data_IF_141664755675
#
_entry.id   IF_141664755675
#
_cell.length_a   1.000
_cell.length_b   1.000
_cell.length_c   1.000
_cell.angle_alpha   90.00
_cell.angle_beta   90.00
_cell.angle_gamma   90.00
#
_symmetry.space_group_name_H-M   'P 1'
#
loop_
_entity.id
_entity.type
_entity.pdbx_description
1 polymer ?
#
# COMPACT_ATOMS: atom_id res chain seq x y z
N UNK A 1 -17.46 -17.57 8.17
CA UNK A 1 -16.71 -16.07 9.15
C UNK A 1 -16.78 -16.30 9.90
N UNK A 2 -15.30 -15.78 10.30
CA UNK A 2 -14.41 -16.00 11.68
C UNK A 2 -15.57 -14.57 12.58
N UNK A 3 -15.23 -14.88 14.12
CA UNK A 3 -15.51 -13.48 14.52
C UNK A 3 -14.33 -11.81 14.55
N UNK A 4 -14.50 -11.45 13.86
CA UNK A 4 -14.26 -10.09 13.94
C UNK A 4 -14.75 -8.82 14.55
N UNK A 5 -13.75 -7.96 14.73
CA UNK A 5 -13.86 -6.46 15.16
C UNK A 5 -13.39 -5.22 14.14
N UNK A 6 -14.52 -4.56 13.78
CA UNK A 6 -14.39 -3.57 12.47
C UNK A 6 -14.19 -1.89 12.96
N UNK A 7 -13.00 -1.23 13.34
CA UNK A 7 -13.06 -0.05 13.42
C UNK A 7 -12.10 0.84 12.51
N UNK A 8 -12.68 1.33 11.89
CA UNK A 8 -11.58 2.30 11.05
C UNK A 8 -12.21 4.04 12.01
N UNK A 9 -11.41 4.83 12.06
CA UNK A 9 -11.85 5.75 12.75
C UNK A 9 -11.27 6.89 11.89
N UNK A 10 -10.54 6.77 10.70
CA UNK A 10 -10.33 7.74 9.86
C UNK A 10 -11.73 8.42 9.62
N UNK A 11 -11.95 10.05 9.50
CA UNK A 11 -12.97 11.00 8.36
C UNK A 11 -12.39 10.94 7.40
N UNK A 12 -13.03 10.62 6.12
CA UNK A 12 -12.91 10.46 5.11
C UNK A 12 -13.71 11.86 4.44
N UNK A 13 -12.71 12.95 3.78
CA UNK A 13 -13.12 13.84 3.09
C UNK A 13 -13.25 13.70 0.97
N UNK A 14 -13.76 13.56 0.89
CA UNK A 14 -13.79 12.67 -0.55
C UNK A 14 -14.82 14.10 -1.26
N UNK A 15 -13.90 14.38 -2.50
CA UNK A 15 -14.61 14.93 -3.24
C UNK A 15 -13.31 16.03 -4.26
N UNK A 16 -14.12 16.98 -5.49
CA UNK A 16 -12.95 18.28 -5.73
C UNK A 16 -13.33 19.21 -4.52
N UNK A 17 -11.76 19.77 -4.49
CA UNK A 17 -11.91 21.11 -3.89
C UNK A 17 -12.02 20.94 -2.56
N UNK A 18 -11.58 19.11 -1.74
CA UNK A 18 -11.77 19.41 -0.18
C UNK A 18 -10.67 19.65 0.42
N UNK A 19 -9.50 20.02 -0.32
CA UNK A 19 -8.52 20.70 0.77
C UNK A 19 -8.88 21.71 1.74
N UNK A 20 -9.38 22.76 1.25
CA UNK A 20 -9.78 23.47 2.44
C UNK A 20 -10.83 22.96 3.56
N UNK A 21 -11.10 21.73 3.59
CA UNK A 21 -11.70 21.20 4.70
C UNK A 21 -10.87 21.13 5.82
N UNK A 22 -9.44 21.00 5.51
CA UNK A 22 -8.07 21.15 6.59
C UNK A 22 -8.89 22.30 7.93
N UNK A 23 -9.72 23.48 7.47
CA UNK A 23 -9.97 24.39 8.49
C UNK A 23 -10.82 23.19 9.62
N UNK A 24 -10.49 23.85 10.81
CA UNK A 24 -10.94 23.22 11.94
C UNK A 24 -10.90 21.54 11.95
N UNK A 25 -9.88 21.11 11.28
CA UNK A 25 -9.63 19.28 11.68
C UNK A 25 -8.15 18.97 12.10
N UNK A 26 -7.52 20.49 12.31
CA UNK A 26 -6.51 20.72 12.83
C UNK A 26 -6.66 21.77 14.12
N UNK A 27 -6.07 20.74 15.44
CA UNK A 27 -6.45 21.63 16.79
C UNK A 27 -5.73 23.42 16.31
N UNK A 28 -6.01 24.14 16.82
CA UNK A 28 -5.41 25.58 16.75
C UNK A 28 -3.70 25.89 17.71
N UNK A 29 -4.01 25.37 18.22
CA UNK A 29 -2.88 25.04 19.65
C UNK A 29 -1.51 24.53 18.98
N UNK A 30 -1.56 23.11 17.98
CA UNK A 30 -0.72 22.31 17.55
C UNK A 30 0.19 23.09 16.79
N UNK A 31 1.54 22.70 16.40
CA UNK A 31 2.41 23.24 15.46
C UNK A 31 2.63 21.80 14.16
N UNK A 32 2.25 22.32 13.47
CA UNK A 32 2.08 21.22 12.53
C UNK A 32 3.52 20.40 11.83
N UNK A 33 3.45 19.47 11.14
CA UNK A 33 5.11 19.10 10.67
C UNK A 33 4.06 18.68 9.40
N UNK A 34 4.06 19.73 8.15
CA UNK A 34 4.04 19.62 6.82
C UNK A 34 5.00 18.65 6.17
N UNK A 35 4.49 17.40 5.87
CA UNK A 35 5.10 16.31 5.30
C UNK A 35 5.43 15.91 4.11
N UNK A 36 6.08 15.90 3.17
CA UNK A 36 5.89 15.51 2.09
C UNK A 36 7.15 14.87 0.76
N UNK A 37 6.63 14.28 -0.46
CA UNK A 37 7.92 14.13 -0.88
C UNK A 37 8.54 14.49 -1.94
N UNK A 38 9.46 14.06 -2.97
CA UNK A 38 10.19 14.64 -4.06
C UNK A 38 9.85 16.15 -4.82
N UNK A 39 8.30 16.88 -4.21
CA UNK A 39 8.13 18.44 -4.77
C UNK A 39 7.11 18.25 -5.71
N UNK A 40 6.78 17.05 -6.10
CA UNK A 40 5.67 16.69 -7.39
C UNK A 40 4.32 18.14 -6.89
N UNK A 41 3.94 17.99 -5.61
CA UNK A 41 2.61 18.74 -5.44
C UNK A 41 3.04 20.39 -5.24
N UNK A 42 3.83 20.78 -5.79
CA UNK A 42 5.04 22.18 -5.96
C UNK A 42 4.10 22.56 -7.07
N UNK A 43 4.38 21.33 -8.12
CA UNK A 43 4.32 21.65 -9.46
C UNK A 43 2.22 21.70 -9.92
N UNK A 44 1.96 21.02 -9.04
CA UNK A 44 0.43 21.17 -9.31
C UNK A 44 -0.81 21.75 -8.34
N UNK A 45 -0.20 22.18 -7.81
CA UNK A 45 -1.31 23.61 -6.80
C UNK A 45 -1.10 23.45 -5.39
N UNK A 46 -0.94 21.65 -5.68
CA UNK A 46 -1.52 21.24 -3.91
C UNK A 46 -0.87 21.72 -2.92
N UNK A 47 0.56 21.85 -3.42
CA UNK A 47 1.18 22.51 -1.94
C UNK A 47 0.72 24.26 -1.71
N UNK A 48 0.13 25.06 -2.91
CA UNK A 48 -0.14 26.15 -2.75
C UNK A 48 -1.46 25.82 -1.75
N UNK A 49 -2.39 25.28 -2.16
CA UNK A 49 -3.51 24.99 -1.36
C UNK A 49 -3.37 24.75 -0.10
N UNK A 50 -2.56 24.01 0.27
CA UNK A 50 -1.96 23.53 1.99
C UNK A 50 -1.28 24.61 2.38
N UNK A 51 -0.68 25.47 1.68
CA UNK A 51 -0.22 26.34 2.50
C UNK A 51 -1.27 27.48 3.02
N UNK A 52 -1.92 27.60 1.91
CA UNK A 52 -3.30 28.88 1.81
C UNK A 52 -4.44 28.12 3.55
N UNK A 53 -4.77 26.45 3.15
CA UNK A 53 -5.33 26.43 4.51
C UNK A 53 -4.81 26.27 5.69
N UNK A 54 -3.02 26.19 5.78
CA UNK A 54 -2.39 26.42 6.68
C UNK A 54 -1.76 27.84 7.56
N UNK A 55 -3.01 28.76 6.66
CA UNK A 55 -2.52 30.16 7.32
C UNK A 55 -3.00 30.80 8.48
N UNK A 56 -1.86 31.32 9.07
CA UNK A 56 -1.68 31.90 10.27
C UNK A 56 -1.72 30.26 11.16
N UNK A 57 -1.13 29.40 10.84
CA UNK A 57 -0.76 28.39 11.89
C UNK A 57 1.25 28.20 11.74
N UNK A 58 1.41 27.66 12.83
CA UNK A 58 2.78 27.25 12.76
C UNK A 58 3.17 26.11 12.50
N UNK A 59 3.70 26.22 11.25
CA UNK A 59 4.19 24.97 10.53
C UNK A 59 5.60 25.14 10.15
N UNK A 60 5.98 23.94 10.15
CA UNK A 60 7.74 22.95 9.57
C UNK A 60 7.35 22.23 8.83
N UNK A 61 8.15 22.66 8.02
CA UNK A 61 8.43 21.73 6.44
C UNK A 61 9.28 20.79 6.52
N UNK A 62 9.11 19.19 6.17
CA UNK A 62 9.90 18.22 5.99
C UNK A 62 9.39 17.81 4.39
N UNK A 63 10.80 18.10 3.26
CA UNK A 63 10.18 17.48 1.90
C UNK A 63 11.20 16.09 2.22
N UNK A 64 11.33 15.31 1.16
CA UNK A 64 12.04 14.17 0.11
C UNK A 64 12.12 13.03 1.30
N UNK A 65 10.44 12.32 1.27
CA UNK A 65 10.33 11.11 1.44
C UNK A 65 10.10 10.74 0.56
N UNK A 66 11.12 9.21 0.11
CA UNK A 66 11.23 8.36 -0.97
C UNK A 66 9.93 7.70 -1.44
N UNK A 67 9.98 7.86 -2.68
CA UNK A 67 9.19 6.32 -3.20
C UNK A 67 8.48 4.87 -2.45
N UNK A 68 9.86 4.39 -1.79
CA UNK A 68 10.50 3.38 -0.24
C UNK A 68 10.85 4.21 0.87
N UNK A 69 10.23 4.73 1.58
CA UNK A 69 10.29 5.91 2.39
C UNK A 69 11.54 5.20 3.48
N UNK A 70 12.72 6.06 3.62
CA UNK A 70 13.45 5.24 4.28
C UNK A 70 13.72 5.55 5.74
N UNK A 71 13.90 4.53 6.49
CA UNK A 71 14.21 4.81 8.10
C UNK A 71 15.23 5.75 8.45
N UNK A 72 16.13 5.91 7.75
CA UNK A 72 17.23 6.89 8.18
C UNK A 72 16.28 8.72 7.32
N UNK A 73 15.67 8.70 6.53
CA UNK A 73 14.87 9.88 6.00
C UNK A 73 13.86 10.43 7.45
N UNK A 74 12.90 9.31 7.51
CA UNK A 74 12.31 9.02 8.94
C UNK A 74 13.05 10.08 10.44
N UNK A 75 14.09 9.34 10.30
CA UNK A 75 14.79 10.20 11.70
C UNK A 75 15.01 11.43 11.56
N UNK A 76 15.19 12.01 10.49
CA UNK A 76 15.81 13.49 10.24
C UNK A 76 14.65 14.07 10.52
N UNK A 77 13.37 13.64 10.07
CA UNK A 77 12.20 14.15 10.47
C UNK A 77 11.55 14.08 12.08
N UNK A 78 11.87 12.59 12.56
CA UNK A 78 12.02 12.46 14.27
C UNK A 78 12.47 14.08 15.10
N UNK A 79 13.35 13.73 14.75
CA UNK A 79 14.31 14.54 15.48
C UNK A 79 14.38 16.46 15.16
N UNK A 80 13.20 16.71 14.12
CA UNK A 80 12.67 18.36 13.59
C UNK A 80 11.91 17.88 14.65
N UNK A 81 10.68 16.89 14.80
CA UNK A 81 9.93 17.05 15.29
C UNK A 81 9.75 17.14 16.92
N UNK A 82 10.75 16.71 17.57
CA UNK A 82 10.91 16.52 19.03
C UNK A 82 11.64 17.89 19.10
N UNK A 83 12.98 18.53 18.42
CA UNK A 83 13.53 19.56 18.81
C UNK A 83 12.41 21.08 18.70
N UNK A 84 11.36 21.05 17.49
CA UNK A 84 10.63 21.96 17.41
C UNK A 84 8.70 21.85 17.91
N UNK A 85 9.00 20.84 18.77
CA UNK A 85 7.77 20.00 20.03
C UNK A 85 6.38 20.60 18.59
N UNK A 86 6.40 19.91 17.51
CA UNK A 86 5.43 19.38 16.60
C UNK A 86 4.49 18.80 17.43
N UNK A 87 3.15 18.93 17.33
CA UNK A 87 1.84 17.93 17.83
C UNK A 87 1.34 17.65 17.18
N UNK A 88 1.43 17.66 15.60
CA UNK A 88 0.77 17.12 14.66
C UNK A 88 1.69 16.91 13.16
N UNK A 89 0.79 15.89 12.73
CA UNK A 89 1.84 15.48 11.24
C UNK A 89 0.64 15.85 10.09
N UNK A 90 0.95 16.48 9.20
CA UNK A 90 -0.03 16.71 7.76
C UNK A 90 0.80 16.06 7.17
N UNK A 91 0.45 15.07 6.56
CA UNK A 91 1.17 13.77 5.32
C UNK A 91 0.67 14.52 3.92
N UNK A 92 1.43 14.82 2.89
CA UNK A 92 0.70 15.41 1.47
C UNK A 92 1.55 14.58 0.22
N UNK A 93 0.73 13.61 0.03
CA UNK A 93 1.54 12.73 -1.01
C UNK A 93 0.90 11.28 -1.13
N UNK A 94 1.08 10.49 -1.53
CA UNK A 94 1.02 9.24 -1.92
C UNK A 94 0.80 8.09 -0.59
N UNK A 95 1.19 6.87 -0.37
CA UNK A 95 0.95 6.34 0.35
C UNK A 95 2.67 6.10 0.72
N UNK A 96 3.53 6.45 0.21
CA UNK A 96 4.62 6.35 1.02
C UNK A 96 5.20 7.67 1.93
N UNK A 97 4.71 8.57 2.07
CA UNK A 97 4.58 10.10 2.75
C UNK A 97 3.41 9.57 3.90
N UNK A 98 2.84 8.72 3.63
CA UNK A 98 1.61 9.03 4.66
C UNK A 98 2.30 7.67 5.19
N UNK A 99 3.45 6.49 5.29
CA UNK A 99 3.45 5.43 5.82
C UNK A 99 4.75 6.03 6.51
N UNK A 100 5.39 7.17 5.87
CA UNK A 100 6.57 7.87 6.65
C UNK A 100 5.86 8.50 8.11
N UNK A 101 4.90 9.02 7.70
CA UNK A 101 3.97 9.82 9.03
C UNK A 101 3.74 9.40 9.88
N UNK A 102 3.19 7.79 9.32
CA UNK A 102 2.54 7.21 10.89
C UNK A 102 3.91 6.41 11.42
N UNK A 103 4.87 5.92 10.86
CA UNK A 103 6.23 5.89 11.43
C UNK A 103 7.30 7.02 12.27
N UNK A 104 7.05 8.26 11.72
CA UNK A 104 7.59 9.29 12.48
C UNK A 104 6.54 9.77 13.54
N UNK A 105 5.08 9.50 13.42
CA UNK A 105 4.23 9.75 14.60
C UNK A 105 4.67 8.82 15.95
N UNK A 106 4.48 7.50 15.46
CA UNK A 106 5.17 6.56 16.53
C UNK A 106 6.63 6.68 17.20
N UNK A 107 7.61 6.76 16.46
CA UNK A 107 8.75 6.97 16.53
C UNK A 107 9.42 8.24 17.85
N UNK A 108 8.50 9.06 17.11
CA UNK A 108 8.98 10.04 18.35
C UNK A 108 8.22 10.32 19.81
N UNK A 109 7.66 9.59 19.97
CA UNK A 109 6.87 9.04 21.06
C UNK A 109 7.41 7.75 21.81
N UNK A 110 8.21 6.88 20.77
CA UNK A 110 9.03 5.82 21.51
C UNK A 110 10.02 6.13 22.32
N UNK A 111 10.52 5.35 23.67
CA UNK A 111 11.03 5.39 24.68
C UNK A 111 12.52 4.67 24.31
N UNK A 112 12.73 3.74 23.52
CA UNK A 112 13.36 2.72 23.39
C UNK A 112 15.04 3.47 22.55
N UNK A 113 15.98 2.64 22.38
CA UNK A 113 16.98 3.26 21.72
C UNK A 113 16.88 3.55 20.48
N UNK A 114 16.63 2.59 19.67
CA UNK A 114 16.31 2.89 18.51
C UNK A 114 14.85 2.26 17.73
N UNK A 115 14.30 3.10 17.37
CA UNK A 115 13.25 3.17 16.45
C UNK A 115 12.58 1.99 15.75
N UNK A 116 13.79 1.38 14.88
CA UNK A 116 13.50 0.47 13.98
C UNK A 116 12.80 -0.93 14.96
N UNK A 117 12.79 -1.17 16.33
CA UNK A 117 12.10 -2.03 17.00
C UNK A 117 10.47 -2.25 16.74
N UNK A 118 9.89 -1.05 16.22
CA UNK A 118 8.65 -0.73 16.25
C UNK A 118 8.33 -1.42 14.87
N UNK A 119 9.52 -1.74 14.05
CA UNK A 119 9.16 -2.47 12.18
C UNK A 119 9.37 -3.99 12.74
N UNK A 120 9.99 -4.19 13.55
CA UNK A 120 11.02 -5.78 14.19
C UNK A 120 9.53 -6.61 14.73
N UNK A 121 9.24 -5.59 15.72
CA UNK A 121 7.70 -6.35 16.49
C UNK A 121 6.47 -6.28 15.75
N UNK A 122 6.46 -5.61 14.65
CA UNK A 122 5.02 -5.42 13.69
C UNK A 122 4.50 -4.44 14.18
N UNK A 123 5.11 -3.55 15.58
CA UNK A 123 3.97 -2.66 15.75
C UNK A 123 3.35 -2.46 16.99
N UNK A 124 3.38 -4.16 18.12
CA UNK A 124 2.82 -4.25 19.05
C UNK A 124 3.24 -3.22 20.37
N UNK A 125 4.58 -3.24 20.07
CA UNK A 125 4.91 -1.89 21.12
C UNK A 125 4.39 -0.43 20.71
N UNK A 126 4.10 -0.36 20.35
CA UNK A 126 3.09 1.36 19.68
C UNK A 126 1.84 1.33 20.21
N UNK A 127 2.23 2.07 21.61
CA UNK A 127 0.85 2.78 22.36
C UNK A 127 0.22 3.90 22.10
N UNK A 128 1.06 4.56 21.86
CA UNK A 128 0.74 6.28 21.44
C UNK A 128 1.55 6.48 20.10
N UNK A 129 0.71 7.67 19.15
CA UNK A 129 1.67 8.34 18.47
C UNK A 129 0.78 9.78 18.16
N UNK A 130 1.72 10.64 17.88
CA UNK A 130 1.43 12.24 17.26
C UNK A 130 -0.20 11.85 16.25
N UNK A 131 -0.96 12.74 16.18
CA UNK A 131 -2.36 12.45 15.32
C UNK A 131 -1.86 12.95 13.94
N UNK A 132 -2.28 12.48 13.05
CA UNK A 132 -2.17 12.37 11.72
C UNK A 132 -3.46 13.05 10.73
N UNK A 133 -3.20 13.85 10.11
CA UNK A 133 -4.28 14.20 9.08
C UNK A 133 -3.04 13.73 7.66
N UNK A 134 -4.00 13.25 6.86
CA UNK A 134 -3.34 13.00 5.37
C UNK A 134 -4.07 13.82 4.36
N UNK A 135 -3.21 14.11 3.42
CA UNK A 135 -4.10 14.81 1.48
C UNK A 135 -3.82 13.65 0.37
N UNK A 136 -4.27 12.83 -0.05
CA UNK A 136 -4.00 11.50 -0.66
C UNK A 136 -3.46 12.15 -2.40
N UNK A 137 -2.49 11.98 -2.54
CA UNK A 137 -2.08 12.58 -4.17
C UNK A 137 -1.79 11.31 -5.15
N UNK A 138 -2.31 10.14 -4.52
CA UNK A 138 -1.58 9.37 -5.20
C UNK A 138 -2.22 7.60 -4.49
N UNK A 139 -3.26 7.27 -5.15
CA UNK A 139 -4.24 6.19 -4.50
C UNK A 139 -3.27 4.82 -4.64
N UNK A 140 -3.60 3.82 -4.00
CA UNK A 140 -2.40 2.51 -4.65
C UNK A 140 -2.82 1.86 -2.87
N UNK A 141 -2.58 2.44 -2.11
CA UNK A 141 -2.42 1.31 -0.63
C UNK A 141 -3.55 1.21 0.25
N UNK A 142 -4.18 1.91 0.46
CA UNK A 142 -5.48 2.69 1.18
C UNK A 142 -4.32 3.31 2.90
N UNK A 143 -3.72 3.23 2.77
CA UNK A 143 -2.60 3.60 3.95
C UNK A 143 -3.24 5.04 4.43
N UNK A 144 -4.42 5.82 3.96
CA UNK A 144 -4.79 6.86 4.36
C UNK A 144 -6.01 6.67 5.03
N UNK A 145 -6.61 5.29 5.29
CA UNK A 145 -7.52 5.00 6.08
C UNK A 145 -7.35 3.21 6.52
N UNK A 146 -6.18 3.26 6.90
CA UNK A 146 -5.69 1.98 7.73
C UNK A 146 -3.85 2.33 8.85
N UNK A 147 -3.94 1.31 9.38
CA UNK A 147 -3.35 1.35 10.80
C UNK A 147 -1.44 0.92 9.94
N UNK A 148 -1.40 0.49 8.55
CA UNK A 148 -0.20 -0.17 8.22
C UNK A 148 0.81 0.50 7.92
N UNK A 149 2.22 0.73 8.22
CA UNK A 149 3.12 1.37 7.45
C UNK A 149 4.44 0.57 7.07
N UNK A 150 4.67 0.98 5.57
CA UNK A 150 6.39 -0.14 5.61
C UNK A 150 7.27 0.66 5.27
N UNK A 151 8.42 0.35 6.13
CA UNK A 151 9.47 1.00 5.73
C UNK A 151 11.03 0.85 5.63
N UNK A 152 11.82 1.19 4.92
CA UNK A 152 12.71 0.83 4.30
C UNK A 152 14.18 1.17 5.29
N UNK A 153 14.85 -0.31 5.61
CA UNK A 153 16.04 0.44 6.16
C UNK A 153 17.24 0.37 5.53
N UNK A 154 18.02 1.28 4.65
CA UNK A 154 19.44 1.12 3.49
C UNK A 154 20.22 0.42 3.95
N UNK A 155 20.88 0.58 5.72
CA UNK A 155 21.70 -0.37 6.04
C UNK A 155 21.65 -1.77 6.78
N UNK A 156 20.84 -2.11 6.38
CA UNK A 156 20.42 -3.70 6.76
C UNK A 156 20.10 -4.23 5.47
N UNK A 157 19.80 -3.27 3.98
CA UNK A 157 18.85 -4.36 3.19
C UNK A 157 17.06 -4.64 3.58
N UNK A 158 16.52 -3.89 4.78
CA UNK A 158 15.08 -4.42 5.06
C UNK A 158 14.56 -3.79 4.48
N UNK A 159 13.06 -4.21 4.23
CA UNK A 159 11.42 -4.02 4.15
C UNK A 159 10.75 -4.43 4.98
N UNK A 160 10.56 -3.86 5.99
CA UNK A 160 9.34 -4.45 6.89
C UNK A 160 8.42 -3.22 7.38
N UNK A 161 7.22 -4.05 7.31
CA UNK A 161 5.75 -3.50 7.87
C UNK A 161 5.58 -3.28 9.14
N UNK A 162 4.55 -2.57 9.80
CA UNK A 162 4.42 -2.59 11.17
C UNK A 162 2.60 -2.36 10.71
N UNK A 163 1.92 -2.94 11.91
CA UNK A 163 0.96 -2.23 12.16
C UNK A 163 0.41 -1.73 13.75
N UNK A 164 -0.51 -0.89 13.65
CA UNK A 164 -0.97 -0.07 14.85
C UNK A 164 -1.82 0.86 14.89
N UNK A 165 -2.93 0.66 16.09
CA UNK A 165 -4.07 1.44 15.87
C UNK A 165 -4.31 3.11 15.91
N UNK A 166 -3.12 3.01 16.90
CA UNK A 166 -2.29 4.36 17.37
C UNK A 166 -2.06 5.45 16.14
N UNK A 167 -1.90 5.02 15.27
CA UNK A 167 -1.32 5.63 13.67
C UNK A 167 -2.44 5.47 12.71
N UNK A 168 -3.73 5.09 12.72
CA UNK A 168 -4.51 5.63 11.86
C UNK A 168 -4.77 7.13 11.81
N UNK A 169 -4.89 7.95 10.62
CA UNK A 169 -4.92 9.24 10.08
C UNK A 169 -6.68 9.84 10.60
N UNK A 170 -6.31 10.70 11.28
CA UNK A 170 -7.24 10.91 12.24
C UNK A 170 -8.81 11.60 11.26
N UNK A 171 -8.34 12.07 9.95
CA UNK A 171 -8.74 12.35 8.54
C UNK A 171 -7.94 12.00 7.29
N UNK A 172 -8.42 11.98 6.49
CA UNK A 172 -7.85 11.67 5.21
C UNK A 172 -8.48 12.50 4.06
N UNK A 173 -7.74 13.93 3.32
CA UNK A 173 -8.48 14.30 1.56
C UNK A 173 -8.27 13.65 1.04
N UNK A 174 -9.33 13.01 0.49
CA UNK A 174 -9.34 12.66 -1.13
C UNK A 174 -10.02 13.58 -2.18
N UNK A 175 -9.27 14.27 -2.59
CA UNK A 175 -9.61 14.66 -3.75
C UNK A 175 -9.29 14.49 -5.30
N UNK A 176 -10.01 13.80 -5.98
CA UNK A 176 -8.93 13.24 -7.36
C UNK A 176 -8.68 14.14 -8.11
N UNK A 177 -8.71 15.52 -8.30
CA UNK A 177 -7.73 16.04 -9.07
C UNK A 177 -6.62 16.00 -8.89
N UNK A 178 -5.97 15.73 -7.26
CA UNK A 178 -4.63 15.79 -6.89
C UNK A 178 -3.93 14.63 -8.00
N UNK A 179 -4.68 14.09 -8.18
CA UNK A 179 -4.10 12.91 -9.10
C UNK A 179 -3.40 12.64 -10.60
N UNK A 180 -4.50 14.30 -10.97
CA UNK A 180 -4.12 14.19 -12.37
C UNK A 180 -2.91 14.86 -13.13
N UNK A 181 -2.03 14.78 -12.07
CA UNK A 181 -0.44 14.98 -12.79
C UNK A 181 0.42 13.52 -12.87
N UNK A 182 -0.45 13.04 -12.35
CA UNK A 182 0.53 11.23 -12.11
C UNK A 182 0.89 11.59 -13.84
N UNK A 183 1.95 10.50 -13.93
CA UNK A 183 2.56 9.91 -15.15
C UNK A 183 1.94 8.51 -15.11
N UNK A 184 1.10 8.03 -16.72
CA UNK A 184 0.35 6.85 -16.43
C UNK A 184 1.35 5.84 -15.52
N UNK A 185 2.66 5.60 -15.12
CA UNK A 185 3.55 4.71 -14.44
C UNK A 185 2.80 4.92 -13.30
N UNK A 186 2.47 5.32 -12.84
CA UNK A 186 2.21 5.89 -10.96
C UNK A 186 0.69 5.32 -10.59
N UNK A 187 -0.21 5.48 -12.27
CA UNK A 187 -1.63 5.58 -12.34
C UNK A 187 -1.46 3.72 -12.47
N UNK A 188 -1.07 3.02 -13.16
CA UNK A 188 -0.66 1.74 -13.12
C UNK A 188 -0.52 1.43 -11.99
N UNK A 189 0.45 1.52 -11.60
CA UNK A 189 1.13 0.97 -10.14
C UNK A 189 0.16 0.76 -9.00
N UNK A 190 -0.87 2.15 -9.07
CA UNK A 190 -1.98 2.55 -7.97
C UNK A 190 -2.72 1.46 -8.53
N UNK A 191 -3.38 1.25 -9.40
CA UNK A 191 -4.26 0.15 -10.57
C UNK A 191 -3.98 -1.66 -9.94
N UNK A 192 -2.61 -1.80 -10.09
CA UNK A 192 -1.96 -3.19 -9.55
C UNK A 192 -1.91 -3.23 -8.39
N UNK A 193 -1.56 -2.56 -7.52
CA UNK A 193 -1.44 -2.23 -6.16
C UNK A 193 -2.49 -2.62 -5.26
N UNK A 194 -3.98 -2.07 -5.64
CA UNK A 194 -5.04 -1.88 -4.75
C UNK A 194 -5.47 -3.33 -5.56
N UNK A 195 -6.01 -3.64 -6.61
CA UNK A 195 -5.61 -5.53 -7.39
C UNK A 195 -5.29 -6.44 -6.69
N UNK A 196 -4.54 -6.40 -6.29
CA UNK A 196 -3.47 -7.24 -5.49
C UNK A 196 -3.89 -7.19 -3.93
N UNK A 197 -3.77 -6.41 -3.75
CA UNK A 197 -4.66 -5.97 -1.70
C UNK A 197 -5.92 -6.62 -1.86
N UNK A 198 -6.60 -6.69 -2.61
CA UNK A 198 -8.22 -7.55 -2.94
C UNK A 198 -7.61 -8.45 -3.33
N UNK A 199 -7.10 -8.90 -3.86
CA UNK A 199 -6.76 -10.29 -4.58
C UNK A 199 -5.65 -10.96 -3.18
N UNK A 200 -5.30 -10.83 -1.93
CA UNK A 200 -4.77 -10.94 -0.85
C UNK A 200 -5.55 -11.56 0.82
N UNK A 201 -6.48 -10.59 -0.23
CA UNK A 201 -7.80 -10.54 1.12
C UNK A 201 -8.78 -12.16 0.56
N UNK A 202 -8.73 -12.11 -0.66
CA UNK A 202 -9.77 -12.84 -1.28
C UNK A 202 -9.33 -14.28 -2.22
N UNK A 203 -7.97 -14.49 -2.16
CA UNK A 203 -7.64 -15.69 -3.02
C UNK A 203 -7.25 -16.52 -1.85
N UNK A 204 -7.77 -16.85 -1.34
CA UNK A 204 -7.06 -18.16 -0.24
C UNK A 204 -8.01 -19.26 -0.45
N UNK A 205 -8.06 -19.98 0.53
CA UNK A 205 -9.18 -21.18 0.63
C UNK A 205 -10.78 -20.75 0.35
N UNK A 206 -11.77 -21.69 0.66
CA UNK A 206 -13.07 -21.17 0.62
C UNK A 206 -13.72 -20.80 1.32
N UNK A 207 -13.82 -19.92 1.76
CA UNK A 207 -14.20 -18.96 3.21
C UNK A 207 -15.98 -19.27 3.19
N UNK A 208 -16.74 -19.39 4.37
CA UNK A 208 -18.14 -18.83 4.11
C UNK A 208 -18.67 -17.39 4.50
N UNK A 209 -17.58 -16.58 3.49
CA UNK A 209 -18.13 -15.18 3.64
C UNK A 209 -18.68 -14.28 2.33
N UNK A 210 -19.82 -14.99 2.09
CA UNK A 210 -19.88 -14.51 0.42
C UNK A 210 -20.33 -12.80 0.36
N UNK A 211 -20.88 -12.14 1.41
CA UNK A 211 -20.97 -10.79 1.41
C UNK A 211 -19.02 -10.32 1.05
N UNK A 212 -18.11 -11.06 1.57
CA UNK A 212 -16.71 -10.21 1.60
C UNK A 212 -16.38 -10.57 0.22
N UNK A 213 -16.76 -12.09 -0.22
CA UNK A 213 -16.10 -11.96 -1.94
C UNK A 213 -17.07 -11.30 -2.80
N UNK A 214 -18.42 -10.63 -2.55
CA UNK A 214 -19.07 -10.27 -2.84
C UNK A 214 -18.48 -8.39 -3.33
N UNK A 215 -17.72 -8.36 -1.97
CA UNK A 215 -17.43 -6.89 -2.09
C UNK A 215 -15.97 -6.51 -2.82
N UNK A 216 -15.23 -7.56 -2.68
CA UNK A 216 -14.01 -8.06 -3.09
C UNK A 216 -14.34 -8.05 -4.92
N UNK A 217 -14.57 -8.76 -5.22
CA UNK A 217 -15.41 -9.19 -6.70
C UNK A 217 -15.58 -7.83 -7.33
N UNK A 218 -16.22 -7.11 -6.39
CA UNK A 218 -17.12 -5.80 -7.11
C UNK A 218 -15.78 -4.88 -7.48
N UNK A 219 -14.92 -4.78 -6.06
CA UNK A 219 -13.66 -3.82 -6.30
C UNK A 219 -13.25 -4.91 -7.69
N UNK A 220 -12.58 -5.76 -7.65
CA UNK A 220 -12.13 -6.18 -8.84
C UNK A 220 -12.08 -5.54 -10.38
N UNK A 221 -13.60 -6.47 -10.49
CA UNK A 221 -14.64 -5.69 -11.60
C UNK A 221 -14.50 -4.14 -11.80
N UNK A 222 -14.76 -3.52 -10.93
CA UNK A 222 -14.50 -2.12 -11.16
C UNK A 222 -12.85 -1.71 -11.34
N UNK A 223 -12.44 -2.22 -10.69
CA UNK A 223 -10.51 -1.86 -11.19
C UNK A 223 -10.01 -2.15 -12.26
N UNK A 224 -10.67 -3.41 -12.58
CA UNK A 224 -10.57 -3.66 -13.94
C UNK A 224 -11.27 -3.10 -15.46
N UNK A 225 -12.95 -2.47 -14.86
CA UNK A 225 -13.22 -1.71 -15.87
C UNK A 225 -12.54 -0.19 -16.02
N UNK A 226 -12.22 0.35 -15.14
CA UNK A 226 -11.77 1.87 -14.86
C UNK A 226 -10.19 2.14 -15.22
N UNK A 227 -9.89 1.06 -15.14
CA UNK A 227 -7.91 1.06 -15.80
C UNK A 227 -8.15 1.84 -16.66
N UNK A 228 -8.47 1.41 -17.94
CA UNK A 228 -7.78 1.99 -18.84
C UNK A 228 -8.04 3.60 -19.07
N UNK A 229 -9.59 4.08 -18.60
CA UNK A 229 -9.84 5.13 -18.35
C UNK A 229 -8.90 6.02 -17.35
N UNK A 230 -8.72 5.47 -16.44
CA UNK A 230 -8.34 6.32 -15.07
C UNK A 230 -6.74 6.65 -15.46
N UNK A 231 -6.15 5.89 -16.94
CA UNK A 231 -4.67 6.14 -17.18
C UNK A 231 -4.70 7.10 -18.49
N UNK A 232 -5.75 6.63 -19.16
CA UNK A 232 -5.86 8.06 -20.39
C UNK A 232 -5.67 9.42 -20.64
N UNK A 233 -5.30 10.44 -21.41
CA UNK A 233 -5.13 11.73 -21.55
C UNK A 233 -6.36 12.18 -22.70
N UNK A 234 -6.70 13.39 -22.12
CA UNK A 234 -7.28 14.21 -20.55
C UNK A 234 -7.52 13.38 -19.56
N UNK A 235 -7.32 13.45 -18.40
CA UNK A 235 -7.96 12.76 -17.48
C UNK A 235 -9.15 12.96 -17.12
N UNK A 236 -10.15 12.04 -16.97
CA UNK A 236 -11.76 11.81 -16.71
C UNK A 236 -11.59 11.93 -15.27
N UNK A 237 -12.49 12.61 -14.51
CA UNK A 237 -12.63 12.90 -13.15
C UNK A 237 -13.63 12.02 -12.49
N UNK A 238 -14.55 11.03 -13.57
CA UNK A 238 -14.72 9.72 -12.80
C UNK A 238 -13.65 8.38 -12.97
N UNK A 239 -13.23 8.71 -13.58
CA UNK A 239 -12.13 7.14 -13.58
C UNK A 239 -11.37 7.96 -12.44
N UNK A 240 -10.66 8.83 -11.90
CA UNK A 240 -9.79 9.08 -10.79
C UNK A 240 -10.29 8.82 -9.70
N UNK A 241 -11.49 9.76 -9.72
CA UNK A 241 -12.52 9.27 -8.00
C UNK A 241 -12.79 7.84 -8.14
N UNK A 242 -13.34 7.28 -8.83
CA UNK A 242 -13.82 5.63 -8.74
C UNK A 242 -12.89 5.12 -8.29
N UNK A 243 -11.28 4.96 -8.77
CA UNK A 243 -9.78 4.66 -8.43
C UNK A 243 -9.66 4.82 -7.37
N UNK A 244 -9.54 6.24 -7.12
CA UNK A 244 -9.26 6.79 -5.73
C UNK A 244 -10.35 5.90 -4.49
N UNK A 245 -11.25 5.83 -4.61
CA UNK A 245 -12.46 5.42 -3.70
C UNK A 245 -12.25 3.56 -3.84
N UNK A 246 -12.07 2.99 -4.84
CA UNK A 246 -11.53 1.50 -5.01
C UNK A 246 -10.57 1.10 -4.28
N UNK A 247 -9.37 2.09 -4.26
CA UNK A 247 -8.20 1.99 -3.80
C UNK A 247 -7.96 2.24 -2.23
N UNK A 248 -8.59 2.90 -1.92
CA UNK A 248 -9.27 3.45 -0.25
C UNK A 248 -9.81 1.76 -0.01
N UNK A 249 -10.80 1.78 -0.26
CA UNK A 249 -11.54 0.35 -0.02
C UNK A 249 -11.34 -1.13 -0.12
N UNK A 250 -9.95 -0.93 -0.80
CA UNK A 250 -9.12 -2.29 -1.50
C UNK A 250 -7.85 -2.34 0.22
N UNK A 251 -7.76 -1.54 0.56
CA UNK A 251 -6.94 -1.87 2.46
C UNK A 251 -7.75 -1.13 3.05
N UNK A 252 -9.13 -0.82 3.24
CA UNK A 252 -9.19 -0.07 4.50
C UNK A 252 -10.04 -0.93 6.04
N UNK A 253 -9.38 -2.26 5.30
CA UNK A 253 -9.84 -3.56 6.19
C UNK A 253 -11.54 -4.18 6.12
N UNK A 254 -12.44 -3.54 5.26
CA UNK A 254 -13.61 -3.75 5.01
C UNK A 254 -13.97 -5.24 4.46
N UNK A 255 -13.19 -5.41 3.64
CA UNK A 255 -13.19 -6.72 2.77
C UNK A 255 -12.53 -7.84 3.70
N UNK A 256 -11.77 -7.80 4.09
CA UNK A 256 -11.08 -8.78 5.02
C UNK A 256 -12.18 -9.25 6.64
N UNK A 257 -12.83 -8.17 6.97
CA UNK A 257 -14.03 -8.97 7.80
C UNK A 257 -13.71 -9.75 7.81
N UNK A 258 -13.81 -11.19 9.11
CA UNK A 258 -13.78 -12.19 8.97
C UNK A 258 -13.42 -13.55 8.22
N UNK A 259 -12.64 -13.30 7.03
CA UNK A 259 -12.33 -12.96 5.71
C UNK A 259 -10.41 -14.23 6.19
N UNK A 260 -9.80 -15.14 5.85
CA UNK A 260 -9.02 -15.27 5.64
C UNK A 260 -7.92 -14.58 5.24
N UNK A 261 -6.81 -14.29 4.40
CA UNK A 261 -5.81 -13.29 4.32
C UNK A 261 -4.49 -14.09 3.87
N UNK A 262 -4.05 -14.06 2.54
CA UNK A 262 -2.78 -14.81 2.42
C UNK A 262 -1.07 -13.86 2.73
N UNK A 263 -1.17 -12.61 1.86
CA UNK A 263 0.32 -11.77 2.13
C UNK A 263 1.33 -12.09 1.56
N UNK A 264 1.31 -13.25 0.90
CA UNK A 264 2.62 -13.79 0.66
C UNK A 264 3.07 -12.89 -0.93
N UNK A 265 2.50 -12.37 -1.77
CA UNK A 265 2.93 -11.67 -2.83
C UNK A 265 3.21 -10.36 -2.29
N UNK A 266 3.03 -9.80 -1.20
CA UNK A 266 3.73 -8.86 -0.51
C UNK A 266 4.92 -9.02 0.11
N UNK A 267 4.82 -10.31 0.52
CA UNK A 267 5.94 -10.37 1.39
C UNK A 267 7.49 -10.74 0.57
N UNK A 268 7.17 -11.90 -0.58
CA UNK A 268 8.13 -11.98 -1.31
C UNK A 268 8.52 -10.72 -2.35
N UNK A 269 7.57 -9.52 -2.60
CA UNK A 269 7.39 -8.50 -3.38
C UNK A 269 8.63 -7.46 -2.85
N UNK A 270 8.58 -7.46 -1.25
CA UNK A 270 9.01 -6.50 -0.47
C UNK A 270 10.90 -6.98 -0.70
N UNK A 271 11.44 -8.03 -0.46
CA UNK A 271 12.37 -8.23 -1.31
C UNK A 271 13.28 -7.90 -2.24
N UNK A 272 11.85 -8.22 -3.07
CA UNK A 272 12.47 -7.78 -4.31
C UNK A 272 12.41 -6.27 -4.82
N UNK A 273 11.75 -5.68 -3.97
CA UNK A 273 12.09 -4.09 -3.66
C UNK A 273 13.40 -3.72 -3.18
N UNK A 274 13.75 -4.56 -1.74
CA UNK A 274 15.08 -4.22 -0.84
C UNK A 274 16.22 -4.65 -1.75
N UNK A 275 15.99 -5.71 -2.79
CA UNK A 275 17.54 -6.09 -3.25
C UNK A 275 17.89 -5.67 -4.55
N UNK A 276 16.77 -5.52 -5.22
CA UNK A 276 16.37 -5.00 -6.74
C UNK A 276 16.39 -3.55 -7.11
N UNK A 277 15.26 -2.62 -5.96
CA UNK A 277 15.03 -1.52 -6.34
C UNK A 277 13.59 -1.01 -7.05
N UNK A 278 13.03 -2.46 -7.57
CA UNK A 278 11.96 -2.46 -8.09
C UNK A 278 10.75 -1.76 -7.63
N UNK A 279 9.61 -0.74 -8.19
CA UNK A 279 8.40 -0.17 -7.57
C UNK A 279 7.34 -1.54 -6.97
N UNK A 280 7.11 -1.33 -5.94
CA UNK A 280 6.23 -2.11 -5.26
C UNK A 280 5.37 -2.79 -6.01
N UNK A 281 4.32 -2.29 -6.92
CA UNK A 281 3.60 -2.59 -7.71
C UNK A 281 4.29 -3.76 -8.82
N UNK A 282 5.18 -3.41 -9.31
CA UNK A 282 5.92 -4.88 -10.51
C UNK A 282 6.70 -5.76 -9.80
N UNK A 283 6.78 -5.56 -8.28
CA UNK A 283 7.16 -7.02 -7.68
C UNK A 283 5.87 -7.72 -7.77
N UNK A 284 5.00 -6.91 -7.22
CA UNK A 284 2.82 -7.55 -6.97
C UNK A 284 3.14 -8.35 -8.54
N UNK A 285 3.31 -7.85 -9.54
CA UNK A 285 2.60 -7.99 -10.93
C UNK A 285 3.58 -9.46 -11.61
N UNK A 286 4.89 -9.81 -10.90
CA UNK A 286 5.86 -10.59 -11.03
C UNK A 286 5.31 -12.05 -10.22
N UNK A 287 5.29 -11.41 -8.93
CA UNK A 287 4.86 -12.48 -7.77
C UNK A 287 3.68 -13.22 -8.04
N UNK A 288 2.86 -12.48 -7.90
CA UNK A 288 0.98 -12.87 -7.79
C UNK A 288 0.87 -13.96 -8.53
N UNK A 289 1.37 -14.37 -10.10
CA UNK A 289 0.99 -15.29 -10.70
C UNK A 289 1.69 -16.18 -10.57
N UNK A 290 2.64 -16.57 -9.65
CA UNK A 290 3.77 -17.31 -9.41
C UNK A 290 2.99 -17.98 -8.20
N UNK A 291 2.71 -17.17 -6.98
CA UNK A 291 2.48 -17.74 -5.75
C UNK A 291 0.75 -18.58 -6.40
N UNK A 292 0.39 -18.70 -7.48
CA UNK A 292 -0.97 -18.90 -7.79
C UNK A 292 -0.79 -20.38 -8.51
N UNK A 293 0.33 -20.10 -8.89
CA UNK A 293 1.08 -21.39 -9.81
C UNK A 293 0.99 -22.21 -8.78
N UNK A 294 1.71 -21.98 -7.89
CA UNK A 294 2.70 -22.96 -7.05
C UNK A 294 1.38 -23.37 -5.81
N UNK A 295 0.41 -22.77 -5.84
CA UNK A 295 -0.38 -23.17 -4.76
C UNK A 295 -2.00 -23.51 -5.45
N UNK A 296 -1.82 -23.75 -6.31
CA UNK A 296 -3.05 -24.20 -7.59
C UNK A 296 -3.96 -25.12 -6.83
N UNK A 297 -3.57 -26.23 -6.47
CA UNK A 297 -4.47 -27.11 -5.74
C UNK A 297 -5.54 -26.65 -4.57
N UNK A 298 -4.52 -25.80 -3.84
CA UNK A 298 -5.31 -25.54 -2.86
C UNK A 298 -6.07 -24.02 -2.82
N UNK A 299 -6.06 -23.27 -3.59
CA UNK A 299 -6.64 -22.02 -4.46
C UNK A 299 -7.88 -22.39 -5.50
N UNK A 300 -7.72 -23.69 -6.30
CA UNK A 300 -8.55 -23.76 -7.08
C UNK A 300 -10.35 -23.46 -6.90
N UNK A 301 -10.46 -23.77 -6.26
CA UNK A 301 -11.82 -23.51 -5.97
C UNK A 301 -12.29 -21.83 -6.23
N UNK A 302 -11.26 -21.16 -5.68
CA UNK A 302 -11.35 -19.77 -5.47
C UNK A 302 -11.13 -18.64 -6.58
N UNK A 303 -10.03 -19.99 -7.37
CA UNK A 303 -9.75 -19.32 -8.54
C UNK A 303 -10.82 -19.65 -9.61
N UNK A 304 -11.33 -20.66 -9.58
CA UNK A 304 -12.57 -21.15 -10.17
C UNK A 304 -13.91 -20.17 -10.06
N UNK A 305 -14.15 -19.68 -8.71
CA UNK A 305 -14.67 -18.64 -8.62
C UNK A 305 -14.81 -17.09 -9.31
N UNK A 306 -13.27 -16.89 -8.72
CA UNK A 306 -12.36 -15.57 -9.65
C UNK A 306 -12.94 -15.89 -11.05
N UNK A 307 -12.59 -16.65 -11.96
CA UNK A 307 -12.56 -16.57 -13.53
C UNK A 307 -14.46 -16.66 -13.61
N UNK A 308 -15.31 -17.06 -13.20
CA UNK A 308 -16.70 -17.57 -13.60
C UNK A 308 -16.85 -15.61 -13.03
N UNK A 309 -16.89 -15.42 -11.80
CA UNK A 309 -17.96 -13.99 -11.47
C UNK A 309 -16.65 -12.48 -11.56
N UNK A 310 -15.37 -12.69 -11.88
CA UNK A 310 -14.85 -11.77 -12.21
C UNK A 310 -14.71 -11.54 -13.94
N UNK A 311 -14.38 -12.72 -14.56
CA UNK A 311 -13.67 -12.65 -15.73
C UNK A 311 -14.88 -13.17 -16.68
N UNK A 312 -15.81 -13.67 -16.14
CA UNK A 312 -17.06 -14.70 -17.00
C UNK A 312 -16.33 -15.70 -17.74
N UNK A 313 -15.32 -16.39 -17.08
CA UNK A 313 -14.33 -17.73 -17.24
C UNK A 313 -15.05 -18.78 -16.88
N UNK A 314 -14.02 -19.84 -17.71
CA UNK A 314 -14.65 -21.33 -16.72
C UNK A 314 -13.66 -21.97 -16.13
N UNK A 315 -12.39 -21.79 -16.10
CA UNK A 315 -11.19 -22.47 -15.54
C UNK A 315 -10.26 -21.17 -14.78
N UNK A 316 -9.69 -22.25 -14.14
CA UNK A 316 -8.91 -21.34 -12.77
C UNK A 316 -7.64 -20.94 -13.59
N UNK A 317 -6.98 -21.76 -14.42
CA UNK A 317 -5.93 -21.84 -15.13
C UNK A 317 -6.50 -20.27 -16.12
N UNK A 318 -6.96 -19.99 -17.04
CA UNK A 318 -7.90 -19.01 -17.78
C UNK A 318 -7.71 -18.35 -16.76
N UNK A 319 -8.04 -17.99 -16.07
CA UNK A 319 -8.09 -16.50 -15.15
C UNK A 319 -6.82 -16.14 -14.29
N UNK A 320 -6.17 -17.26 -14.22
CA UNK A 320 -4.43 -16.68 -13.86
C UNK A 320 -3.90 -15.98 -15.38
N UNK A 321 -4.03 -16.39 -16.50
CA UNK A 321 -3.84 -16.47 -17.83
C UNK A 321 -4.35 -14.62 -17.62
N UNK A 322 -5.02 -14.80 -17.78
CA UNK A 322 -6.11 -13.24 -17.89
C UNK A 322 -6.04 -12.17 -16.81
N UNK A 323 -5.16 -12.42 -15.85
CA UNK A 323 -5.21 -11.45 -14.89
C UNK A 323 -3.37 -10.89 -15.49
N UNK A 324 -2.50 -11.71 -15.81
CA UNK A 324 -0.76 -11.42 -16.25
C UNK A 324 -1.49 -10.68 -17.57
N UNK A 325 -2.87 -10.91 -18.52
CA UNK A 325 -3.23 -10.32 -19.91
C UNK A 325 -3.45 -8.75 -19.51
N UNK A 326 -4.58 -8.81 -18.10
CA UNK A 326 -4.94 -7.82 -17.40
C UNK A 326 -3.59 -6.55 -17.52
N UNK A 327 -2.66 -6.58 -16.27
CA UNK A 327 -1.42 -6.30 -16.19
C UNK A 327 -0.72 -6.08 -17.26
N UNK A 328 -0.79 -6.76 -18.59
CA UNK A 328 -0.11 -6.52 -20.12
C UNK A 328 -0.41 -5.68 -20.80
N UNK A 329 -1.98 -5.59 -20.61
CA UNK A 329 -2.55 -4.67 -21.38
C UNK A 329 -2.06 -2.88 -20.67
N UNK A 330 -1.97 -2.63 -19.22
CA UNK A 330 -1.52 -1.45 -18.54
C UNK A 330 -0.25 -1.23 -18.96
N UNK A 331 0.78 -1.99 -19.74
CA UNK A 331 2.19 -1.87 -19.76
C UNK A 331 3.14 -2.31 -18.61
N UNK A 332 2.62 -3.08 -17.45
CA UNK A 332 2.82 -3.90 -16.74
C UNK A 332 3.76 -5.27 -17.09
N UNK A 333 5.35 -5.59 -17.01
CA UNK A 333 5.38 -6.37 -17.42
C UNK A 333 5.36 -7.10 -15.68
N UNK A 334 5.47 -8.45 -15.99
CA UNK A 334 4.84 -10.54 -15.12
C UNK A 334 6.19 -10.94 -14.56
N UNK A 335 7.61 -10.65 -15.39
CA UNK A 335 8.56 -11.77 -15.38
C UNK A 335 9.71 -10.88 -14.96
N UNK A 336 10.35 -11.84 -14.26
CA UNK A 336 11.88 -11.14 -13.87
C UNK A 336 12.85 -10.83 -14.84
N UNK A 337 12.87 -11.20 -16.19
CA UNK A 337 14.09 -10.70 -17.21
C UNK A 337 13.57 -9.60 -17.63
N UNK A 338 12.61 -9.09 -17.35
CA UNK A 338 11.55 -7.90 -18.26
C UNK A 338 12.61 -6.73 -17.46
N UNK A 339 13.28 -7.12 -16.22
CA UNK A 339 13.91 -6.35 -15.38
C UNK A 339 15.27 -6.61 -15.46
N UNK A 340 15.98 -7.32 -16.20
CA UNK A 340 17.05 -7.86 -16.06
C UNK A 340 17.43 -8.22 -14.94
N UNK A 341 16.26 -9.08 -14.08
CA UNK A 341 17.26 -9.59 -12.82
C UNK A 341 17.04 -11.07 -13.24
N UNK A 342 18.21 -11.86 -12.58
CA UNK A 342 17.97 -13.39 -12.75
C UNK A 342 17.34 -13.88 -11.43
N UNK A 343 16.42 -14.81 -12.10
CA UNK A 343 15.37 -15.61 -11.32
C UNK A 343 16.32 -16.45 -10.50
N UNK A 344 17.01 -17.15 -10.91
CA UNK A 344 17.94 -18.18 -10.10
C UNK A 344 18.49 -17.32 -8.94
N UNK A 345 18.91 -15.89 -9.16
CA UNK A 345 19.85 -15.66 -8.33
C UNK A 345 18.92 -14.66 -7.01
N UNK A 346 17.68 -14.07 -7.49
CA UNK A 346 16.99 -14.11 -6.93
C UNK A 346 16.34 -15.31 -6.15
N UNK A 347 15.92 -16.09 -6.60
CA UNK A 347 15.22 -17.55 -5.77
C UNK A 347 16.54 -17.56 -4.58
N UNK A 348 17.57 -17.30 -4.98
CA UNK A 348 18.51 -17.97 -3.59
C UNK A 348 18.77 -17.20 -2.93
N UNK A 349 19.03 -15.64 -2.92
CA UNK A 349 18.86 -14.89 -2.14
C UNK A 349 18.08 -14.40 -1.54
N UNK A 350 16.85 -14.23 -1.62
CA UNK A 350 15.53 -14.12 -1.34
C UNK A 350 15.16 -15.50 -0.18
N UNK A 351 14.99 -16.93 -1.04
CA UNK A 351 15.02 -17.84 -0.25
C UNK A 351 15.99 -17.98 0.61
N UNK A 352 17.35 -17.72 0.98
CA UNK A 352 18.05 -17.60 2.28
C UNK A 352 17.64 -17.18 3.24
N UNK A 353 16.91 -15.43 2.58
CA UNK A 353 16.26 -14.51 4.15
C UNK A 353 15.51 -15.40 4.41
N UNK A 354 14.30 -15.94 3.58
CA UNK A 354 13.60 -16.52 4.31
C UNK A 354 13.73 -17.69 5.50
N UNK A 355 15.28 -18.22 4.82
CA UNK A 355 15.33 -19.37 5.80
C UNK A 355 16.02 -18.90 6.72
N UNK A 356 16.64 -17.96 6.96
CA UNK A 356 17.43 -17.74 7.99
C UNK A 356 16.00 -16.89 8.89
N UNK A 357 15.02 -16.13 8.82
CA UNK A 357 14.14 -15.28 9.64
C UNK A 357 13.06 -16.80 10.24
N UNK A 358 13.02 -18.07 9.18
CA UNK A 358 12.10 -19.05 9.83
C UNK A 358 10.63 -18.73 9.79
N UNK A 359 10.34 -18.14 8.40
CA UNK A 359 9.19 -17.44 8.18
C UNK A 359 8.35 -18.32 7.41
N UNK A 360 7.13 -18.58 7.26
CA UNK A 360 6.43 -18.92 6.90
C UNK A 360 5.53 -18.26 6.18
N UNK A 361 4.90 -17.79 5.23
CA UNK A 361 3.78 -17.55 4.34
C UNK A 361 2.69 -18.19 4.21
N UNK A 362 1.66 -16.87 3.73
CA UNK A 362 0.58 -17.82 3.00
C UNK A 362 -0.86 -18.28 4.47
N UNK A 363 -1.64 -18.32 3.77
CA UNK A 363 -3.32 -18.34 4.93
C UNK A 363 -2.82 -19.70 5.52
N UNK A 364 -2.22 -20.21 5.51
CA UNK A 364 -2.14 -22.00 5.53
C UNK A 364 -0.34 -21.82 6.58
N UNK A 365 -0.05 -21.22 6.49
CA UNK A 365 1.72 -21.14 6.77
C UNK A 365 2.71 -21.81 5.89
N UNK A 366 2.41 -22.58 4.88
CA UNK A 366 2.94 -23.55 3.58
C UNK A 366 4.10 -22.95 2.81
N UNK A 367 4.03 -21.80 2.74
CA UNK A 367 5.00 -21.13 1.73
C UNK A 367 6.25 -20.62 2.51
N UNK A 368 6.94 -21.77 2.51
CA UNK A 368 8.68 -21.19 3.24
C UNK A 368 10.00 -20.60 1.83
N UNK A 369 11.12 -21.02 2.84
CA UNK A 369 12.02 -20.77 1.69
C UNK A 369 12.35 -21.51 0.83
N UNK A 370 12.08 -22.54 0.65
CA UNK A 370 11.66 -23.40 -1.05
C UNK A 370 10.84 -23.30 -1.75
N UNK A 371 9.50 -22.92 -1.28
CA UNK A 371 8.39 -22.93 -2.35
C UNK A 371 8.64 -21.38 -2.46
N UNK A 372 9.24 -20.23 -1.88
CA UNK A 372 9.40 -18.64 -1.77
C UNK A 372 10.77 -18.82 -3.34
N UNK A 373 11.23 -20.05 -3.17
CA UNK A 373 13.23 -20.12 -4.46
C UNK A 373 12.11 -20.42 -5.65
N UNK A 374 11.15 -21.70 -5.80
CA UNK A 374 10.60 -22.34 -6.48
C UNK A 374 9.84 -21.13 -7.46
N UNK A 375 8.80 -20.39 -6.57
CA UNK A 375 8.00 -19.40 -6.82
C UNK A 375 8.71 -18.49 -7.75
N UNK A 376 9.79 -17.60 -7.24
CA UNK A 376 10.24 -16.97 -8.10
C UNK A 376 11.36 -17.60 -9.38
N UNK A 377 11.76 -18.56 -9.41
CA UNK A 377 12.48 -19.33 -10.61
C UNK A 377 10.91 -19.77 -11.59
N UNK A 378 9.81 -19.99 -11.07
CA UNK A 378 9.01 -20.23 -12.06
C UNK A 378 8.36 -18.25 -12.68
N UNK A 379 9.12 -17.24 -12.61
CA UNK A 379 8.95 -16.24 -12.90
C UNK A 379 10.27 -15.46 -13.84
N UNK A 380 10.80 -16.49 -14.39
CA UNK A 380 12.24 -15.95 -15.30
C UNK A 380 11.50 -15.27 -16.52
#
# INVERSE_FOLDING_TARGET
>A
MDNFTYKNPTEILFGNGMIPELKGRIPASLKVLFLYGGGSIKKNGVYDQVRDALKGRKVIEFSGVESNPSYETCLKAVKIVRKEKVGFILAVGGGSVIDAAKFIAAAVLFKGKDPWVILEEGGSNVKMALPIGTILTLPATGSESNGNAVISRGSTHEKLSFYSSEVYPVFSVLDPKTTYSLPAKYVRNGVVDAFVHVMEQYMTYPAKVPLQDRLAESLLQTLIEIAPAAMKRPVQYEARATFMWSATLALNYLISCGAPQDWSAHMIGHELTAFYGLDHAETLAIVLPGVWRHQFKAKQKKLEQYAGRVWGLRTAEEAIVKTEEFFHSLKMPTRLGHYKISAEEAAAKIGARFRERKVFLGEHGTIGAVAIAEILRSRA
#
